data_IF_045899600584
#
_entry.id   IF_045899600584
#
_cell.length_a   1.000
_cell.length_b   1.000
_cell.length_c   1.000
_cell.angle_alpha   90.00
_cell.angle_beta   90.00
_cell.angle_gamma   90.00
#
_symmetry.space_group_name_H-M   'P 1'
#
loop_
_entity.id
_entity.type
_entity.pdbx_description
1 polymer ?
#
# COMPACT_ATOMS: atom_id res chain seq x y z
N UNK A 1 1.77 16.10 11.51
CA UNK A 1 1.31 14.97 12.37
C UNK A 1 -0.12 14.10 11.75
N UNK A 2 -0.19 12.74 11.37
CA UNK A 2 -1.04 12.17 10.69
C UNK A 2 -2.20 12.80 11.20
N UNK A 3 -2.56 12.85 12.11
CA UNK A 3 -3.61 13.57 12.29
C UNK A 3 -4.51 14.63 12.24
N UNK A 4 -3.59 15.33 10.72
CA UNK A 4 -3.42 16.99 10.47
C UNK A 4 -3.50 16.47 8.84
N UNK A 5 -3.69 15.05 8.13
CA UNK A 5 -3.86 14.92 7.11
C UNK A 5 -5.14 14.22 6.40
N UNK A 6 -5.59 14.89 6.03
CA UNK A 6 -7.06 14.54 5.37
C UNK A 6 -6.88 13.12 4.56
N UNK A 7 -6.79 12.05 4.83
CA UNK A 7 -7.08 10.54 4.23
C UNK A 7 -8.21 10.16 4.08
N UNK A 8 -9.12 10.40 3.45
CA UNK A 8 -10.39 9.50 3.30
C UNK A 8 -10.07 8.51 3.00
N UNK A 9 -11.26 7.09 3.43
CA UNK A 9 -11.13 6.23 3.30
C UNK A 9 -10.25 5.69 3.90
N UNK A 10 -9.05 5.52 4.34
CA UNK A 10 -8.01 4.94 5.28
C UNK A 10 -7.62 5.01 6.66
N UNK A 11 -7.72 4.20 7.38
CA UNK A 11 -7.65 4.37 8.86
C UNK A 11 -6.84 3.70 9.04
N UNK A 12 -5.72 3.50 10.42
CA UNK A 12 -4.14 3.17 10.93
C UNK A 12 -4.78 3.30 12.33
N UNK A 13 -4.27 2.29 12.80
CA UNK A 13 -3.88 2.53 14.61
C UNK A 13 -2.96 1.70 14.86
N UNK A 14 -2.30 2.08 15.82
CA UNK A 14 -1.06 1.07 16.26
C UNK A 14 -1.36 0.27 17.39
N UNK A 15 -0.53 -0.71 17.31
CA UNK A 15 -1.13 -1.78 17.64
C UNK A 15 -1.00 -1.81 19.66
N UNK A 16 -1.23 -2.13 20.57
CA UNK A 16 -1.24 -2.12 21.72
C UNK A 16 -0.29 -2.71 22.50
N UNK A 17 0.54 -3.58 21.38
CA UNK A 17 1.65 -4.59 22.18
C UNK A 17 2.90 -4.00 21.29
N UNK A 18 3.16 -3.19 20.52
CA UNK A 18 4.48 -2.47 19.91
C UNK A 18 4.13 -1.82 18.95
N UNK A 19 4.93 -0.38 19.52
CA UNK A 19 4.51 0.99 18.75
C UNK A 19 5.18 0.66 16.94
N UNK A 20 5.61 -0.54 17.00
CA UNK A 20 6.40 -0.80 15.35
C UNK A 20 4.95 -1.82 14.69
N UNK A 21 4.25 -2.15 14.95
CA UNK A 21 3.49 -2.48 14.29
C UNK A 21 2.06 -1.58 14.47
N UNK A 22 1.62 -1.64 13.15
CA UNK A 22 0.34 -0.73 12.98
C UNK A 22 -0.98 -1.66 12.13
N UNK A 23 -2.15 -1.56 12.35
CA UNK A 23 -3.25 -2.06 11.97
C UNK A 23 -3.80 -0.86 11.05
N UNK A 24 -3.98 -1.06 9.76
CA UNK A 24 -4.28 -0.76 8.75
C UNK A 24 -5.44 -1.08 8.05
N UNK A 25 -6.77 -0.23 7.86
CA UNK A 25 -7.84 -0.40 6.40
C UNK A 25 -7.93 0.73 5.65
N UNK A 26 -8.15 0.00 4.02
CA UNK A 26 -8.50 0.97 3.14
C UNK A 26 -9.71 0.80 2.60
N UNK A 27 -11.11 1.77 2.55
CA UNK A 27 -12.37 1.58 2.04
C UNK A 27 -12.13 2.18 0.61
N UNK A 28 -12.22 1.27 -0.51
CA UNK A 28 -11.86 1.87 -1.79
C UNK A 28 -13.35 2.66 -2.36
N UNK A 29 -13.66 3.45 -2.96
CA UNK A 29 -14.61 3.98 -3.09
C UNK A 29 -15.22 4.01 -4.58
N UNK A 30 -14.36 3.61 -5.67
CA UNK A 30 -14.36 3.85 -7.13
C UNK A 30 -13.16 3.25 -7.50
N UNK A 31 -13.13 3.06 -9.07
CA UNK A 31 -12.50 2.36 -9.46
C UNK A 31 -12.15 0.18 -9.89
N UNK A 32 -11.05 0.19 -10.36
CA UNK A 32 -11.51 -1.34 -10.37
C UNK A 32 -11.29 -2.08 -9.29
N UNK A 33 -11.11 -1.38 -7.90
CA UNK A 33 -11.50 -2.31 -6.79
C UNK A 33 -12.44 -1.51 -6.15
N UNK A 34 -13.72 -0.70 -6.66
CA UNK A 34 -14.62 -0.30 -5.90
C UNK A 34 -15.37 -1.27 -5.04
N UNK A 35 -15.91 -0.78 -3.58
CA UNK A 35 -16.40 -1.41 -2.56
C UNK A 35 -15.09 -2.38 -1.87
N UNK A 36 -14.13 -2.21 -2.78
CA UNK A 36 -13.03 -3.13 -1.39
C UNK A 36 -12.87 -2.88 -0.40
N UNK A 37 -12.58 -3.76 0.10
CA UNK A 37 -12.41 -3.31 2.07
C UNK A 37 -11.41 -4.01 2.49
N UNK A 38 -9.74 -3.34 2.28
CA UNK A 38 -8.94 -3.99 2.41
C UNK A 38 -7.80 -3.95 3.80
N UNK A 39 -7.63 -5.14 4.63
CA UNK A 39 -6.86 -5.20 5.47
C UNK A 39 -5.33 -5.13 5.73
N UNK A 40 -4.55 -4.11 5.72
CA UNK A 40 -3.12 -4.66 5.76
C UNK A 40 -2.46 -3.87 7.34
N UNK A 41 -0.84 -4.22 7.32
CA UNK A 41 -0.27 -4.12 8.67
C UNK A 41 0.63 -3.30 8.12
N UNK A 42 1.18 -2.62 8.99
CA UNK A 42 2.52 -1.77 8.53
C UNK A 42 3.39 -2.00 9.95
N UNK A 43 4.58 -2.89 9.13
CA UNK A 43 5.79 -3.20 10.03
C UNK A 43 6.94 -1.97 10.06
N UNK A 44 7.04 -1.32 11.27
CA UNK A 44 8.35 -0.64 11.63
C UNK A 44 9.67 -1.44 11.29
N UNK A 45 11.10 -0.65 11.28
CA UNK A 45 12.04 -0.96 11.45
C UNK A 45 12.13 -1.13 12.83
N UNK A 46 13.11 -1.89 13.38
CA UNK A 46 13.56 -1.58 15.12
C UNK A 46 14.28 -0.29 15.50
N UNK A 47 14.85 -0.07 14.26
CA UNK A 47 15.49 1.43 14.09
C UNK A 47 14.83 2.28 13.65
N UNK A 48 13.52 2.28 13.36
CA UNK A 48 12.61 3.41 12.96
C UNK A 48 12.62 4.63 13.31
N UNK A 49 12.83 5.84 13.58
CA UNK A 49 12.73 6.11 12.15
C UNK A 49 14.13 6.22 11.18
N UNK A 50 15.40 6.06 12.13
CA UNK A 50 16.81 6.14 11.20
C UNK A 50 17.17 4.87 10.55
N UNK A 51 15.95 4.05 10.12
CA UNK A 51 16.10 2.19 9.61
C UNK A 51 15.28 2.58 8.38
N UNK A 52 15.49 1.35 7.55
CA UNK A 52 15.03 1.19 6.22
C UNK A 52 13.91 1.85 6.37
N UNK A 53 13.15 1.27 4.61
CA UNK A 53 11.81 1.57 4.29
C UNK A 53 10.54 0.53 5.27
N UNK A 54 9.59 1.10 5.77
CA UNK A 54 8.58 0.31 6.91
C UNK A 54 7.49 -0.51 5.53
N UNK A 55 7.68 -1.88 6.63
CA UNK A 55 6.98 -3.13 5.23
C UNK A 55 5.04 -2.88 5.46
N UNK A 56 4.57 -2.84 4.24
CA UNK A 56 3.03 -3.02 4.21
C UNK A 56 2.73 -4.50 3.78
N UNK A 57 1.69 -4.69 4.40
CA UNK A 57 1.40 -6.43 4.32
C UNK A 57 -0.04 -6.46 4.23
N UNK A 58 -0.64 -7.03 2.88
CA UNK A 58 -2.59 -7.06 2.91
C UNK A 58 -2.23 -8.45 3.57
N UNK A 59 -3.47 -8.09 3.95
CA UNK A 59 -4.62 -9.32 4.99
C UNK A 59 -4.94 -10.51 4.18
N UNK A 60 -5.36 -9.91 2.93
CA UNK A 60 -6.44 -10.50 2.14
C UNK A 60 -5.42 -10.44 0.49
N UNK A 61 -5.68 -11.88 -0.18
CA UNK A 61 -5.13 -11.82 -0.71
C UNK A 61 -5.57 -10.96 -1.98
N UNK A 62 -4.84 -10.11 -2.80
CA UNK A 62 -5.41 -8.83 -3.66
C UNK A 62 -4.51 -9.36 -4.62
N UNK A 63 -5.32 -9.41 -5.84
CA UNK A 63 -4.62 -9.40 -7.17
C UNK A 63 -4.46 -7.78 -7.83
N UNK A 64 -3.44 -6.93 -7.51
CA UNK A 64 -3.27 -5.81 -7.67
C UNK A 64 -1.62 -5.88 -8.22
N UNK A 65 -1.25 -5.18 -9.52
CA UNK A 65 0.14 -4.82 -10.12
C UNK A 65 1.61 -4.28 -8.83
N UNK A 66 0.81 -3.99 -8.03
CA UNK A 66 2.13 -3.20 -7.21
C UNK A 66 2.40 -4.10 -5.65
N UNK A 67 1.52 -5.00 -5.86
CA UNK A 67 1.20 -5.90 -4.60
C UNK A 67 1.65 -7.56 -4.75
N UNK A 68 2.91 -8.29 -4.11
CA UNK A 68 3.68 -9.16 -4.68
C UNK A 68 2.65 -10.52 -3.97
N UNK A 69 2.35 -11.31 -5.25
CA UNK A 69 1.14 -11.81 -5.32
C UNK A 69 1.18 -13.02 -4.12
N UNK A 70 2.82 -13.48 -3.37
CA UNK A 70 2.90 -14.54 -3.12
C UNK A 70 2.49 -14.22 -1.40
N UNK A 71 3.17 -12.68 -1.00
CA UNK A 71 3.62 -12.31 -0.19
C UNK A 71 2.33 -11.42 0.20
N UNK A 72 2.15 -10.85 -0.35
CA UNK A 72 0.69 -9.81 -0.41
C UNK A 72 1.47 -8.15 0.23
N UNK A 73 3.06 -8.88 0.27
CA UNK A 73 3.77 -7.08 0.19
C UNK A 73 3.48 -6.01 -0.35
N UNK A 74 2.89 -4.57 -0.43
CA UNK A 74 3.09 -3.66 -1.31
C UNK A 74 4.71 -3.32 -1.51
N UNK A 75 4.71 -3.26 -2.91
CA UNK A 75 5.93 -2.91 -3.62
C UNK A 75 6.07 -1.65 -3.08
N UNK A 76 6.98 -0.81 -2.57
CA UNK A 76 7.69 0.08 -2.03
C UNK A 76 8.65 1.20 -2.73
N UNK A 77 9.59 0.36 -3.09
CA UNK A 77 10.61 0.59 -3.29
C UNK A 77 10.88 1.64 -4.34
N UNK A 78 9.80 1.35 -5.25
CA UNK A 78 9.24 2.75 -6.54
C UNK A 78 9.04 3.63 -6.40
N UNK A 79 7.95 4.04 -5.05
CA UNK A 79 7.48 5.03 -4.65
C UNK A 79 8.30 5.48 -3.65
N UNK A 80 9.15 5.28 -2.74
CA UNK A 80 10.26 5.57 -2.07
C UNK A 80 11.35 4.85 -2.44
N UNK A 81 12.61 5.24 -3.19
CA UNK A 81 13.81 4.88 -3.64
C UNK A 81 14.69 4.88 -2.48
N UNK A 82 14.68 5.47 -2.19
CA UNK A 82 15.60 6.06 -0.55
C UNK A 82 14.66 6.45 0.50
N UNK A 83 14.97 5.54 1.72
CA UNK A 83 14.04 6.39 2.61
C UNK A 83 14.89 7.42 3.54
N UNK A 84 14.10 8.08 3.65
CA UNK A 84 14.99 9.47 4.62
C UNK A 84 13.90 10.02 5.36
N UNK A 85 14.47 9.65 7.04
CA UNK A 85 13.09 9.80 8.30
C UNK A 85 13.06 11.47 8.02
N UNK A 86 13.80 12.60 7.64
CA UNK A 86 13.38 14.02 7.48
C UNK A 86 12.38 14.36 6.60
N UNK A 87 12.47 13.50 5.10
CA UNK A 87 11.92 14.10 3.95
C UNK A 87 10.39 12.73 3.84
N UNK A 88 10.26 11.39 4.89
CA UNK A 88 9.76 10.89 4.37
C UNK A 88 9.04 10.53 5.87
N UNK A 89 7.77 10.35 5.71
CA UNK A 89 6.53 9.84 6.71
C UNK A 89 5.82 8.93 6.41
N UNK A 90 5.23 8.36 7.57
CA UNK A 90 4.24 7.32 7.52
C UNK A 90 3.17 7.28 6.45
N UNK A 91 2.58 9.17 6.61
CA UNK A 91 1.25 9.50 6.03
C UNK A 91 1.82 9.53 4.25
N UNK A 92 2.96 9.74 4.02
CA UNK A 92 3.22 9.27 2.45
C UNK A 92 2.58 7.83 1.89
N UNK A 93 3.42 6.94 2.92
CA UNK A 93 2.74 5.59 2.68
C UNK A 93 1.42 5.26 2.34
N UNK A 94 1.05 6.03 3.44
CA UNK A 94 -0.31 5.93 3.33
C UNK A 94 -1.39 6.53 2.35
N UNK A 95 -0.97 7.65 1.68
CA UNK A 95 -1.36 8.39 0.45
C UNK A 95 -1.26 7.42 -0.38
N UNK A 96 0.33 6.90 -1.33
CA UNK A 96 0.75 5.64 -1.68
C UNK A 96 -0.23 4.64 -1.88
N UNK A 97 -0.71 3.86 -0.51
CA UNK A 97 -1.72 2.79 -0.58
C UNK A 97 -2.80 3.14 -1.23
N UNK A 98 -3.41 4.79 -1.04
CA UNK A 98 -4.14 5.11 -1.57
C UNK A 98 -4.04 5.51 -2.98
N UNK A 99 -2.97 5.93 -3.41
CA UNK A 99 -2.43 6.45 -4.95
C UNK A 99 -2.95 5.00 -5.89
N UNK A 100 -2.54 3.88 -5.35
CA UNK A 100 -1.90 2.88 -6.42
C UNK A 100 -3.62 2.04 -6.80
N UNK A 101 -5.24 1.99 -5.53
CA UNK A 101 -6.06 2.05 -5.77
C UNK A 101 -6.85 2.79 -6.89
N UNK A 102 -6.48 4.11 -6.56
CA UNK A 102 -7.23 5.18 -7.40
C UNK A 102 -6.75 5.69 -8.74
N UNK A 103 -4.96 5.11 -8.74
CA UNK A 103 -4.53 5.55 -10.07
C UNK A 103 -3.59 4.38 -10.69
N UNK A 104 -4.90 3.25 -10.86
CA UNK A 104 -4.33 1.88 -11.18
C UNK A 104 -3.70 1.95 -12.42
N UNK A 105 -3.95 2.67 -13.65
CA UNK A 105 -3.20 2.56 -14.81
C UNK A 105 -1.74 3.22 -14.57
N UNK A 106 -1.31 4.22 -13.86
CA UNK A 106 -0.53 4.93 -13.50
C UNK A 106 0.36 3.52 -12.59
N UNK A 107 -0.38 2.84 -11.42
CA UNK A 107 0.17 2.40 -10.61
C UNK A 107 1.15 1.05 -11.42
N UNK A 108 0.41 0.51 -12.44
CA UNK A 108 0.95 -0.36 -13.30
C UNK A 108 2.55 0.03 -14.06
N UNK A 109 3.17 0.84 -14.03
CA UNK A 109 4.73 1.15 -13.72
C UNK A 109 5.37 1.17 -13.08
N UNK A 110 4.66 0.45 -11.63
CA UNK A 110 5.68 -0.19 -10.27
C UNK A 110 5.11 -1.22 -10.44
N UNK A 111 4.36 -2.21 -10.78
CA UNK A 111 4.06 -3.34 -11.50
C UNK A 111 5.30 -4.67 -10.70
N UNK A 112 5.57 -5.27 -9.80
CA UNK A 112 6.03 -6.11 -9.40
C UNK A 112 5.16 -7.76 -9.90
N UNK A 113 4.18 -7.97 -9.72
CA UNK A 113 3.11 -8.81 -9.95
C UNK A 113 2.98 -8.59 -11.46
N UNK A 114 3.43 -9.34 -12.32
CA UNK A 114 3.97 -9.66 -13.74
C UNK A 114 2.38 -9.87 -14.32
N UNK A 115 1.51 -10.79 -13.52
CA UNK A 115 0.59 -11.84 -13.82
C UNK A 115 -0.66 -10.53 -14.12
N UNK A 116 -0.44 -9.97 -12.86
CA UNK A 116 -1.81 -8.65 -12.81
C UNK A 116 -1.52 -7.57 -13.96
N UNK A 117 -0.29 -7.34 -14.04
CA UNK A 117 0.07 -6.80 -15.56
C UNK A 117 0.02 -7.08 -16.90
N UNK A 118 0.08 -8.37 -16.83
CA UNK A 118 0.09 -9.10 -18.22
C UNK A 118 -1.72 -9.45 -18.33
N UNK A 119 -2.49 -9.70 -17.51
CA UNK A 119 -3.85 -10.14 -17.17
C UNK A 119 -4.85 -8.66 -17.76
N UNK A 120 -3.97 -7.77 -17.37
CA UNK A 120 -4.34 -6.26 -17.37
C UNK A 120 -4.32 -5.67 -19.04
N UNK A 121 -3.05 -5.97 -19.30
CA UNK A 121 -2.48 -5.62 -21.02
C UNK A 121 -3.49 -6.74 -21.96
N UNK A 122 -3.39 -7.82 -21.26
CA UNK A 122 -4.32 -8.60 -22.82
C UNK A 122 -5.57 -8.54 -22.91
N UNK A 123 -6.56 -8.32 -21.28
CA UNK A 123 -7.73 -8.94 -21.21
C UNK A 123 -8.54 -8.31 -20.37
N UNK A 124 -9.03 -6.53 -20.63
CA UNK A 124 -8.97 -5.84 -19.36
C UNK A 124 -10.53 -6.35 -18.75
N UNK A 125 -11.68 -7.03 -19.47
CA UNK A 125 -12.76 -7.54 -19.20
C UNK A 125 -12.61 -8.94 -18.08
N UNK A 126 -11.26 -9.22 -18.56
CA UNK A 126 -10.60 -10.52 -17.12
C UNK A 126 -10.05 -9.92 -15.89
N UNK A 127 -9.75 -8.77 -15.66
CA UNK A 127 -9.24 -8.25 -14.62
C UNK A 127 -10.43 -7.70 -13.94
N UNK A 128 -11.47 -7.67 -14.00
CA UNK A 128 -12.35 -6.72 -13.14
C UNK A 128 -13.33 -8.70 -12.50
#
# INVERSE_FOLDING_TARGET
MLQSENLPGIYVIPSKESCLLWFGVIFVRSGFYEDGIFRFNIFLPEEFPDGGHPKVVFQSNIFHPVIHKDTNELHLLDGFPIWDKDNNHLWQVLKYISWIFYNFNSSLAHGVNEEAVNTYRNNQVEFK
#
